data_IF_631362009631
#
_entry.id   IF_631362009631
#
_cell.length_a   1.000
_cell.length_b   1.000
_cell.length_c   1.000
_cell.angle_alpha   90.00
_cell.angle_beta   90.00
_cell.angle_gamma   90.00
#
_symmetry.space_group_name_H-M   'P 1'
#
loop_
_entity.id
_entity.type
_entity.pdbx_description
1 polymer ?
#
# COMPACT_ATOMS: atom_id res chain seq x y z
N UNK A 1 -5.13 18.87 -20.69
CA UNK A 1 -3.87 18.43 -21.36
C UNK A 1 -2.88 17.50 -20.20
N UNK A 2 -2.28 17.21 -20.80
CA UNK A 2 -1.22 15.63 -20.01
C UNK A 2 -0.36 16.89 -19.99
N UNK A 3 -0.25 16.85 -18.34
CA UNK A 3 1.04 17.56 -17.62
C UNK A 3 1.52 16.33 -16.35
N UNK A 4 2.74 16.90 -15.69
CA UNK A 4 3.36 16.57 -14.35
C UNK A 4 2.28 17.03 -13.29
N UNK A 5 2.02 16.39 -12.52
CA UNK A 5 1.68 17.07 -11.11
C UNK A 5 1.55 16.45 -10.25
N UNK A 6 1.42 17.31 -8.77
CA UNK A 6 2.42 16.82 -7.90
C UNK A 6 1.32 16.66 -6.54
N UNK A 7 1.17 15.61 -5.61
CA UNK A 7 0.50 15.63 -4.39
C UNK A 7 0.81 16.34 -3.64
N UNK A 8 0.05 17.03 -2.70
CA UNK A 8 1.08 17.86 -1.37
C UNK A 8 -0.22 18.27 -0.47
N UNK A 9 0.36 18.48 0.66
CA UNK A 9 -0.30 18.94 1.73
C UNK A 9 -1.16 17.19 1.92
N UNK A 10 -0.52 16.21 1.84
CA UNK A 10 -1.08 15.35 2.26
C UNK A 10 -1.20 14.80 3.63
N UNK A 11 -2.23 14.16 4.64
CA UNK A 11 -2.43 13.91 5.51
C UNK A 11 -1.48 13.73 6.72
N UNK A 12 -0.70 13.92 7.63
CA UNK A 12 0.32 12.93 7.97
C UNK A 12 -0.28 11.82 8.41
N UNK A 13 -1.19 11.25 8.60
CA UNK A 13 -0.80 10.14 8.84
C UNK A 13 -1.29 9.07 7.59
N UNK A 14 -1.24 9.71 6.51
CA UNK A 14 -1.58 8.90 5.11
C UNK A 14 -0.05 9.43 4.53
N UNK A 15 0.84 9.91 4.82
CA UNK A 15 2.17 10.27 4.83
C UNK A 15 3.31 9.39 5.47
N UNK A 16 2.80 8.19 6.23
CA UNK A 16 3.45 7.16 6.33
C UNK A 16 4.58 6.46 5.62
N UNK A 17 5.90 6.64 5.82
CA UNK A 17 7.04 6.00 4.94
C UNK A 17 6.97 6.77 3.68
N UNK A 18 6.02 7.56 3.21
CA UNK A 18 6.49 8.76 1.96
C UNK A 18 7.84 9.59 2.32
N UNK A 19 8.55 10.08 1.08
CA UNK A 19 9.31 10.74 1.76
C UNK A 19 9.10 12.01 1.85
N UNK A 20 9.86 12.97 2.65
CA UNK A 20 9.56 13.98 2.58
C UNK A 20 9.33 15.13 1.26
N UNK A 21 9.47 14.71 -0.20
CA UNK A 21 9.26 15.51 -0.90
C UNK A 21 7.96 15.25 -1.33
N UNK A 22 7.38 15.82 -2.11
CA UNK A 22 6.38 16.00 -3.19
C UNK A 22 6.07 15.18 -3.82
N UNK A 23 4.69 13.64 -3.74
CA UNK A 23 4.67 12.82 -4.38
C UNK A 23 4.49 13.77 -5.91
N UNK A 24 5.00 13.06 -7.18
CA UNK A 24 4.94 13.82 -8.63
C UNK A 24 4.14 12.30 -9.11
N UNK A 25 2.54 12.73 -9.56
CA UNK A 25 1.54 12.10 -10.29
C UNK A 25 1.34 12.40 -11.91
N UNK A 26 1.84 11.03 -12.81
CA UNK A 26 2.19 11.74 -14.37
C UNK A 26 0.62 10.88 -14.28
N UNK A 27 -0.56 11.83 -14.79
CA UNK A 27 -1.79 11.40 -15.49
C UNK A 27 -2.64 13.19 -15.58
N UNK A 28 -3.97 12.62 -16.24
CA UNK A 28 -4.44 13.85 -16.33
C UNK A 28 -5.20 14.17 -14.58
N UNK A 29 -4.69 15.43 -14.46
CA UNK A 29 -5.54 16.16 -12.97
C UNK A 29 -6.85 16.37 -13.32
N UNK A 30 -7.71 15.27 -12.42
CA UNK A 30 -9.11 15.20 -12.30
C UNK A 30 -9.18 16.91 -11.50
N UNK A 31 -10.31 17.82 -11.75
CA UNK A 31 -10.13 18.81 -10.62
C UNK A 31 -12.14 18.66 -10.16
N UNK A 32 -12.10 17.28 -8.91
CA UNK A 32 -13.53 17.25 -8.56
C UNK A 32 -13.87 18.57 -7.40
N UNK A 33 -14.88 19.20 -7.93
CA UNK A 33 -16.03 19.92 -6.72
C UNK A 33 -16.27 18.90 -5.64
N UNK A 34 -15.93 19.68 -4.10
CA UNK A 34 -16.19 19.11 -2.81
C UNK A 34 -17.36 19.69 -2.50
N UNK A 35 -18.53 18.49 -2.43
CA UNK A 35 -19.52 19.04 -1.69
C UNK A 35 -19.85 17.59 -0.04
N UNK A 36 -19.21 18.05 0.70
CA UNK A 36 -19.03 17.71 1.89
C UNK A 36 -18.37 17.24 2.16
N UNK A 37 -17.41 16.73 0.99
CA UNK A 37 -16.12 16.10 1.17
C UNK A 37 -15.10 16.55 2.07
N UNK A 38 -14.24 15.90 2.17
CA UNK A 38 -12.98 16.55 2.73
C UNK A 38 -11.91 16.43 2.00
N UNK A 39 -11.10 17.09 1.56
CA UNK A 39 -9.85 16.73 0.71
C UNK A 39 -8.46 16.64 1.83
N UNK A 40 -8.02 15.21 1.63
CA UNK A 40 -6.95 14.49 2.58
C UNK A 40 -5.72 14.53 1.54
N UNK A 41 -5.56 15.17 0.36
CA UNK A 41 -4.30 15.74 -0.60
C UNK A 41 -4.86 16.83 -1.71
N UNK A 42 -4.34 17.63 -1.91
CA UNK A 42 -4.23 18.39 -2.70
C UNK A 42 -3.39 18.50 -4.23
N UNK A 43 -3.63 18.96 -5.40
CA UNK A 43 -2.40 18.91 -6.40
C UNK A 43 -1.63 20.32 -6.14
N UNK A 44 -0.48 20.21 -6.40
CA UNK A 44 0.70 21.24 -7.06
C UNK A 44 0.96 21.26 -8.03
N UNK A 45 0.83 22.25 -9.29
CA UNK A 45 1.02 22.22 -10.34
C UNK A 45 2.83 22.79 -10.63
N UNK A 46 3.05 22.38 -11.60
CA UNK A 46 4.71 22.85 -12.32
C UNK A 46 4.26 24.16 -11.82
N UNK A 47 5.87 24.53 -11.89
CA UNK A 47 6.20 26.17 -11.74
C UNK A 47 5.57 27.32 -12.59
N UNK A 48 5.61 26.60 -13.86
CA UNK A 48 5.52 27.37 -15.13
C UNK A 48 4.85 26.15 -16.40
N UNK A 49 3.81 27.27 -16.73
CA UNK A 49 3.18 25.64 -18.32
C UNK A 49 4.30 25.74 -19.29
N UNK A 50 3.64 24.47 -19.51
CA UNK A 50 5.19 23.79 -20.61
C UNK A 50 4.71 24.85 -21.81
N UNK A 51 5.41 24.66 -22.89
CA UNK A 51 5.05 25.46 -24.03
C UNK A 51 4.82 23.86 -25.18
N UNK A 52 4.25 24.49 -26.02
CA UNK A 52 3.68 23.66 -26.29
C UNK A 52 5.28 23.39 -27.62
N UNK A 53 5.83 22.49 -27.93
CA UNK A 53 7.17 21.85 -28.84
C UNK A 53 8.31 21.76 -27.72
N UNK A 54 8.03 22.30 -26.60
CA UNK A 54 9.00 21.45 -25.22
C UNK A 54 8.34 20.92 -24.86
N UNK A 55 9.13 19.05 -25.44
CA UNK A 55 9.32 17.87 -24.62
C UNK A 55 10.61 17.93 -23.71
N UNK A 56 10.41 18.86 -23.18
CA UNK A 56 11.94 18.59 -21.82
C UNK A 56 11.59 17.32 -21.27
N UNK A 57 12.15 16.14 -21.19
CA UNK A 57 12.27 14.88 -20.63
C UNK A 57 12.26 15.00 -19.18
N UNK A 58 12.41 16.50 -18.72
CA UNK A 58 12.43 16.45 -17.35
C UNK A 58 10.97 16.99 -16.42
N UNK A 59 10.73 16.06 -15.13
CA UNK A 59 9.55 16.39 -14.83
C UNK A 59 9.96 18.85 -14.27
N UNK A 60 9.12 19.32 -14.49
CA UNK A 60 9.26 20.72 -14.24
C UNK A 60 8.84 21.02 -12.84
N UNK A 61 9.65 21.38 -11.79
CA UNK A 61 9.87 21.69 -10.04
C UNK A 61 8.15 22.25 -9.73
N UNK A 62 8.10 21.80 -9.00
CA UNK A 62 6.66 22.81 -8.27
C UNK A 62 6.47 23.84 -8.09
N UNK A 63 5.43 24.43 -8.53
CA UNK A 63 5.23 25.69 -7.71
C UNK A 63 5.16 25.94 -6.54
N UNK A 64 5.45 27.10 -6.32
CA UNK A 64 5.46 27.34 -5.06
C UNK A 64 4.13 27.47 -3.91
N UNK A 65 3.00 27.44 -4.62
CA UNK A 65 1.97 27.67 -3.73
C UNK A 65 1.28 26.41 -4.08
N UNK A 66 0.82 25.46 -3.23
CA UNK A 66 -0.35 24.30 -3.81
C UNK A 66 -1.78 25.24 -4.22
N UNK A 67 -1.86 24.29 -5.12
CA UNK A 67 -3.56 24.45 -5.62
C UNK A 67 -5.14 23.61 -4.15
N UNK A 68 -5.07 24.99 -4.79
CA UNK A 68 -7.05 24.48 -3.46
C UNK A 68 -7.76 23.25 -4.35
N UNK A 69 -7.12 22.81 -5.56
CA UNK A 69 -7.62 21.37 -6.49
C UNK A 69 -7.18 20.27 -5.68
N UNK A 70 -8.90 19.60 -5.39
CA UNK A 70 -8.12 17.93 -4.45
C UNK A 70 -7.95 17.38 -5.24
N UNK A 71 -6.99 16.35 -5.00
CA UNK A 71 -6.20 15.63 -5.42
C UNK A 71 -7.12 14.06 -4.88
N UNK A 72 -6.86 14.12 -3.76
CA UNK A 72 -7.31 13.14 -2.87
C UNK A 72 -8.70 13.52 -1.78
N UNK A 73 -9.84 13.04 -1.51
CA UNK A 73 -10.63 13.63 -0.90
C UNK A 73 -11.51 12.02 -0.03
N UNK A 74 -12.24 12.20 0.86
CA UNK A 74 -12.84 11.61 1.67
C UNK A 74 -14.53 12.09 2.05
N UNK A 75 -15.83 10.79 1.73
CA UNK A 75 -17.03 11.70 1.87
C UNK A 75 -17.41 10.67 2.66
N UNK A 76 -18.22 10.99 3.48
CA UNK A 76 -19.53 10.13 4.32
C UNK A 76 -20.42 9.70 4.51
N UNK A 77 -21.14 9.08 3.71
CA UNK A 77 -22.43 8.84 3.44
C UNK A 77 -22.83 8.06 4.60
N UNK A 78 -24.41 7.98 5.33
CA UNK A 78 -25.17 7.16 6.50
C UNK A 78 -23.94 6.41 7.18
N UNK A 79 -23.55 4.86 7.73
CA UNK A 79 -22.52 4.75 7.91
C UNK A 79 -21.23 4.27 7.48
N UNK A 80 -21.43 4.71 6.14
CA UNK A 80 -20.39 4.11 4.98
C UNK A 80 -19.02 5.77 4.38
N UNK A 81 -17.95 4.95 4.38
CA UNK A 81 -16.97 6.68 3.65
C UNK A 81 -16.90 5.49 2.08
N UNK A 82 -16.88 6.79 1.46
CA UNK A 82 -16.32 6.47 0.15
C UNK A 82 -15.24 7.57 -0.15
N UNK A 83 -13.93 6.86 -0.73
CA UNK A 83 -13.16 7.79 -0.95
C UNK A 83 -12.45 8.07 -2.86
N UNK A 84 -12.27 9.65 -2.92
CA UNK A 84 -12.26 9.55 -4.57
C UNK A 84 -10.59 9.60 -4.31
N UNK A 85 -10.22 9.16 -5.22
CA UNK A 85 -8.65 9.38 -5.76
C UNK A 85 -8.55 10.24 -7.20
N UNK A 86 -8.40 10.98 -6.89
CA UNK A 86 -8.64 12.07 -8.46
C UNK A 86 -7.40 12.06 -9.45
N UNK A 87 -6.32 11.42 -8.64
CA UNK A 87 -4.64 11.33 -9.04
C UNK A 87 -4.60 9.86 -9.85
N UNK A 88 -3.63 9.50 -10.92
CA UNK A 88 -3.32 8.22 -11.04
C UNK A 88 -2.13 7.89 -9.77
N UNK A 89 -2.48 6.59 -9.17
CA UNK A 89 -1.60 5.78 -8.59
C UNK A 89 -0.72 4.56 -9.11
N UNK A 90 -1.23 4.82 -10.21
CA UNK A 90 -0.14 3.75 -10.81
C UNK A 90 0.55 4.87 -12.50
N UNK A 91 1.92 5.10 -12.06
CA UNK A 91 2.41 5.20 -13.44
C UNK A 91 2.43 4.35 -14.51
N UNK A 92 2.51 4.87 -15.66
CA UNK A 92 2.80 3.69 -16.64
C UNK A 92 4.13 3.10 -16.47
N UNK A 93 5.17 3.77 -15.36
CA UNK A 93 6.66 3.38 -15.44
C UNK A 93 6.17 2.02 -14.44
N UNK A 94 5.56 1.14 -13.89
CA UNK A 94 5.32 0.22 -13.06
C UNK A 94 4.66 -0.94 -14.18
N UNK A 95 3.96 -0.79 -15.27
CA UNK A 95 3.59 -1.38 -16.00
C UNK A 95 3.93 -1.58 -17.33
N UNK A 96 4.61 -0.43 -17.44
CA UNK A 96 5.09 -0.53 -18.73
C UNK A 96 7.10 -0.56 -18.60
N UNK A 97 7.49 -1.73 -18.22
CA UNK A 97 8.78 -2.58 -18.15
C UNK A 97 10.00 -2.05 -18.76
N UNK A 98 10.20 -0.21 -19.56
CA UNK A 98 10.73 -0.08 -20.47
C UNK A 98 11.57 1.41 -19.62
N UNK A 99 11.44 1.66 -18.19
CA UNK A 99 12.12 2.54 -17.55
C UNK A 99 13.27 1.64 -17.11
N UNK A 100 14.45 2.10 -16.91
CA UNK A 100 15.62 1.97 -15.99
C UNK A 100 15.37 1.80 -14.77
N UNK A 101 16.08 1.04 -14.05
CA UNK A 101 15.79 0.82 -12.55
C UNK A 101 15.63 1.48 -11.17
N UNK A 102 16.59 3.10 -12.15
CA UNK A 102 16.44 4.07 -11.25
C UNK A 102 15.00 5.11 -11.22
N UNK A 103 14.27 4.80 -12.38
CA UNK A 103 12.71 5.49 -12.37
C UNK A 103 11.79 5.12 -11.57
N UNK A 104 11.73 3.49 -10.83
CA UNK A 104 10.69 3.48 -10.66
C UNK A 104 10.46 4.14 -9.26
N UNK A 105 9.33 4.60 -8.80
CA UNK A 105 8.58 5.27 -7.56
C UNK A 105 7.71 4.06 -6.89
N UNK A 106 9.06 4.10 -5.61
CA UNK A 106 7.75 3.42 -4.75
C UNK A 106 6.56 4.35 -4.28
N UNK A 107 6.71 5.14 -3.63
CA UNK A 107 5.14 5.86 -3.39
C UNK A 107 3.86 5.61 -3.71
N UNK A 108 3.56 5.29 -5.15
CA UNK A 108 2.56 5.25 -5.38
C UNK A 108 1.59 3.90 -4.16
N UNK A 109 2.17 2.94 -4.36
CA UNK A 109 1.69 1.36 -3.79
C UNK A 109 2.14 2.04 -2.19
N UNK A 110 2.75 2.88 -1.47
CA UNK A 110 2.70 2.87 0.02
C UNK A 110 1.63 3.80 -0.03
N UNK A 111 1.72 4.71 -1.05
CA UNK A 111 0.23 5.96 -0.51
C UNK A 111 -0.93 4.73 -0.77
N UNK A 112 -0.86 4.43 -1.51
CA UNK A 112 -2.19 3.33 -1.97
C UNK A 112 -2.47 1.91 -0.66
N UNK A 113 -1.80 2.00 0.15
CA UNK A 113 -1.25 1.02 1.10
C UNK A 113 -2.16 1.77 2.70
N UNK A 114 -1.57 2.94 2.72
CA UNK A 114 -1.50 4.12 3.68
C UNK A 114 -3.22 4.38 3.59
N UNK A 115 -3.79 4.73 2.17
CA UNK A 115 -5.12 4.89 2.00
C UNK A 115 -6.12 3.98 2.27
N UNK A 116 -5.40 2.49 1.90
CA UNK A 116 -6.38 1.42 2.04
C UNK A 116 -6.46 1.27 3.82
N UNK A 117 -5.65 1.56 4.52
CA UNK A 117 -4.90 1.40 5.87
C UNK A 117 -6.33 2.17 6.86
N UNK A 118 -6.57 3.48 5.91
CA UNK A 118 -7.20 4.83 6.49
C UNK A 118 -8.74 4.38 6.29
N UNK A 119 -9.38 4.05 5.29
CA UNK A 119 -10.13 3.05 4.97
C UNK A 119 -10.90 1.86 5.50
N UNK A 120 -9.86 1.33 6.15
CA UNK A 120 -9.94 -0.27 6.70
C UNK A 120 -9.75 0.46 8.33
N UNK A 121 -10.75 0.72 8.89
CA UNK A 121 -11.10 1.09 10.26
C UNK A 121 -10.11 -0.05 11.57
N UNK A 122 -10.55 -0.79 11.21
CA UNK A 122 -9.92 -2.61 11.33
C UNK A 122 -9.30 -3.59 10.89
N UNK A 123 -8.25 -3.38 10.52
CA UNK A 123 -7.38 -4.52 9.64
C UNK A 123 -7.71 -5.80 10.21
N UNK A 124 -7.89 -6.64 9.53
CA UNK A 124 -7.89 -8.14 9.64
C UNK A 124 -6.71 -8.65 9.94
N UNK A 125 -5.49 -8.50 8.81
CA UNK A 125 -3.91 -8.97 9.07
C UNK A 125 -3.52 -7.84 8.65
N UNK A 126 -2.01 -7.72 9.74
CA UNK A 126 -1.01 -7.23 9.47
C UNK A 126 0.36 -8.17 9.52
N UNK A 127 1.73 -7.45 9.11
CA UNK A 127 2.95 -8.28 8.49
C UNK A 127 3.67 -8.08 8.46
N UNK A 128 5.06 -8.16 8.60
CA UNK A 128 6.06 -7.35 8.08
C UNK A 128 6.64 -7.77 6.66
N UNK A 129 5.56 -8.09 5.87
CA UNK A 129 5.89 -8.52 4.18
C UNK A 129 6.61 -8.24 3.71
N UNK A 130 7.65 -8.71 2.88
CA UNK A 130 7.84 -7.24 1.69
C UNK A 130 6.84 -7.18 0.68
N UNK A 131 6.94 -5.85 0.05
CA UNK A 131 6.19 -5.50 -1.12
C UNK A 131 6.06 -6.89 -2.30
N UNK A 132 7.21 -7.90 -2.60
CA UNK A 132 7.05 -8.93 -3.43
C UNK A 132 6.29 -10.14 -2.84
N UNK A 133 6.31 -10.08 -1.33
CA UNK A 133 5.24 -11.08 -0.68
C UNK A 133 3.59 -10.80 -1.32
N UNK A 134 2.64 -11.28 -1.74
CA UNK A 134 1.69 -11.50 -1.57
C UNK A 134 0.66 -12.31 -0.30
N UNK A 135 -0.21 -11.75 0.87
CA UNK A 135 -0.72 -12.40 1.50
C UNK A 135 -2.65 -12.56 1.53
N UNK A 136 -2.69 -13.92 1.81
CA UNK A 136 -4.11 -13.90 1.30
C UNK A 136 -4.35 -14.81 2.67
N UNK A 137 -5.41 -14.39 3.15
CA UNK A 137 -6.27 -14.78 4.12
C UNK A 137 -7.78 -15.32 3.72
N UNK A 138 -8.05 -16.75 3.68
CA UNK A 138 -9.11 -17.40 3.73
C UNK A 138 -9.77 -18.17 4.84
N UNK A 139 -10.71 -18.43 4.91
CA UNK A 139 -11.60 -18.70 5.94
C UNK A 139 -12.12 -19.75 5.93
N UNK A 140 -11.51 -21.36 5.97
CA UNK A 140 -12.56 -22.56 6.01
C UNK A 140 -13.34 -22.78 7.01
N UNK A 141 -14.27 -23.15 6.90
CA UNK A 141 -15.02 -23.70 8.39
C UNK A 141 -14.76 -23.40 9.68
N UNK A 142 -14.22 -23.17 10.53
CA UNK A 142 -14.06 -22.46 12.28
C UNK A 142 -12.24 -22.65 11.90
N UNK A 143 -11.62 -22.20 10.78
CA UNK A 143 -10.33 -22.31 10.73
C UNK A 143 -9.76 -21.03 9.80
N UNK A 144 -9.05 -20.40 9.77
CA UNK A 144 -8.66 -19.42 8.99
C UNK A 144 -6.79 -19.87 8.28
N UNK A 145 -6.67 -19.56 7.25
CA UNK A 145 -5.53 -19.80 6.59
C UNK A 145 -5.24 -18.78 5.75
N UNK A 146 -3.36 -18.66 6.31
CA UNK A 146 -3.13 -17.64 5.27
C UNK A 146 -2.01 -18.09 4.52
N UNK A 147 -1.69 -17.89 3.20
CA UNK A 147 -1.31 -18.01 1.99
C UNK A 147 0.10 -17.02 2.07
N UNK A 148 0.95 -17.18 2.19
CA UNK A 148 2.30 -16.15 2.08
C UNK A 148 2.77 -16.53 -0.02
N UNK A 149 2.85 -15.80 -0.65
CA UNK A 149 3.01 -16.15 -1.86
C UNK A 149 4.18 -15.30 -2.19
N UNK A 150 5.74 -15.70 -2.48
CA UNK A 150 6.61 -14.90 -2.85
C UNK A 150 6.95 -14.68 -4.27
N UNK A 151 6.69 -13.45 -4.61
CA UNK A 151 6.81 -13.09 -6.16
C UNK A 151 8.20 -13.17 -6.31
N UNK A 152 9.22 -12.94 -5.70
CA UNK A 152 10.36 -12.14 -6.49
C UNK A 152 11.29 -12.96 -7.51
N UNK A 153 10.59 -14.11 -7.73
CA UNK A 153 11.13 -15.35 -8.25
C UNK A 153 10.79 -14.48 -9.75
N UNK A 154 9.93 -14.16 -10.03
CA UNK A 154 8.82 -14.06 -11.32
C UNK A 154 8.74 -12.51 -11.90
N UNK A 155 9.48 -11.56 -10.57
CA UNK A 155 9.16 -9.93 -10.99
C UNK A 155 10.20 -9.02 -9.99
N UNK A 156 10.72 -7.87 -10.50
CA UNK A 156 11.20 -6.82 -9.75
C UNK A 156 9.93 -6.38 -8.91
N UNK A 157 10.32 -6.29 -7.28
CA UNK A 157 9.66 -5.65 -6.62
C UNK A 157 10.39 -4.17 -5.76
N UNK A 158 10.39 -3.50 -5.36
CA UNK A 158 11.10 -2.52 -5.08
C UNK A 158 10.24 -1.91 -3.52
N UNK A 159 11.18 -1.62 -2.58
CA UNK A 159 10.77 -1.62 -1.28
C UNK A 159 12.31 -0.75 -0.46
N UNK A 160 12.14 0.25 -0.84
CA UNK A 160 13.26 1.09 -0.26
C UNK A 160 13.01 1.35 1.26
N UNK A 161 11.67 0.89 2.13
CA UNK A 161 11.50 0.88 3.36
C UNK A 161 12.56 0.25 4.09
N UNK A 162 13.15 0.81 5.04
CA UNK A 162 14.24 0.18 5.28
C UNK A 162 14.11 -1.40 6.20
N UNK A 163 15.23 -2.11 6.21
CA UNK A 163 14.55 -3.57 6.95
C UNK A 163 13.57 -4.35 6.27
N UNK A 164 12.99 -4.18 4.92
CA UNK A 164 11.59 -5.14 4.41
C UNK A 164 12.26 -6.02 3.22
N UNK A 165 13.23 -6.13 3.12
CA UNK A 165 14.20 -6.96 1.89
C UNK A 165 14.04 -8.59 2.62
N UNK A 166 13.28 -9.08 3.68
CA UNK A 166 13.59 -9.72 4.82
C UNK A 166 12.76 -11.28 4.22
N UNK A 167 12.94 -12.73 4.01
CA UNK A 167 12.20 -13.40 3.59
C UNK A 167 12.31 -14.08 4.80
N UNK A 168 13.10 -14.16 6.09
CA UNK A 168 13.16 -14.34 7.62
C UNK A 168 12.55 -13.67 8.44
N UNK A 169 11.87 -14.94 9.61
CA UNK A 169 11.59 -14.16 10.80
C UNK A 169 10.51 -13.44 10.44
N UNK A 170 9.13 -13.62 9.11
CA UNK A 170 8.36 -12.88 9.16
C UNK A 170 6.92 -13.50 9.74
N UNK A 171 6.29 -11.92 10.26
CA UNK A 171 5.89 -11.86 11.48
C UNK A 171 4.36 -11.63 10.43
N UNK A 172 3.32 -12.61 10.61
CA UNK A 172 1.93 -12.37 10.33
C UNK A 172 0.99 -12.31 11.95
N UNK A 173 0.32 -11.16 11.17
CA UNK A 173 -1.09 -11.03 12.78
C UNK A 173 -2.33 -11.03 12.22
N UNK A 174 -3.37 -11.80 12.88
CA UNK A 174 -4.59 -11.95 12.83
C UNK A 174 -5.49 -10.77 14.07
N UNK A 175 -6.44 -9.97 13.54
CA UNK A 175 -7.25 -9.36 14.07
C UNK A 175 -7.83 -10.73 14.77
N UNK A 176 -7.98 -10.71 16.95
CA UNK A 176 -8.47 -11.65 17.33
C UNK A 176 -10.25 -11.02 17.03
N UNK A 177 -10.62 -9.59 17.07
CA UNK A 177 -11.75 -8.78 17.20
C UNK A 177 -12.42 -9.51 16.40
N UNK A 178 -11.62 -9.94 15.06
CA UNK A 178 -12.49 -10.13 13.40
C UNK A 178 -12.02 -11.35 12.85
N UNK A 179 -11.73 -12.50 13.69
CA UNK A 179 -11.22 -13.18 13.12
C UNK A 179 -11.92 -14.95 14.31
N UNK A 180 -11.87 -14.00 15.43
CA UNK A 180 -12.54 -14.65 16.59
C UNK A 180 -11.52 -15.77 17.71
N UNK A 181 -11.77 -16.04 18.56
CA UNK A 181 -11.22 -17.00 19.00
C UNK A 181 -10.50 -18.12 18.50
N UNK A 182 -9.14 -18.44 18.20
CA UNK A 182 -8.17 -19.02 17.77
C UNK A 182 -6.81 -19.55 18.81
N UNK A 183 -6.86 -20.78 19.12
CA UNK A 183 -5.72 -21.22 20.04
C UNK A 183 -4.49 -21.39 19.88
N UNK A 184 -4.39 -22.03 17.92
CA UNK A 184 -3.01 -22.71 17.59
C UNK A 184 -2.98 -22.60 15.91
N UNK A 185 -1.23 -22.19 15.77
CA UNK A 185 -1.13 -21.78 14.38
C UNK A 185 -0.44 -23.07 14.20
N UNK A 186 -0.21 -23.39 12.75
CA UNK A 186 0.89 -24.33 12.19
C UNK A 186 1.20 -23.92 11.25
N UNK A 187 2.52 -24.17 10.61
CA UNK A 187 2.78 -24.11 8.77
C UNK A 187 2.73 -25.28 8.80
N UNK A 188 2.29 -25.20 7.60
CA UNK A 188 1.97 -26.55 6.30
C UNK A 188 3.36 -25.99 5.13
N UNK A 189 4.11 -27.30 5.19
CA UNK A 189 5.51 -27.44 4.52
C UNK A 189 5.48 -28.80 4.13
N UNK A 190 5.64 -29.01 2.51
CA UNK A 190 5.81 -30.48 2.06
C UNK A 190 4.82 -31.67 2.55
N UNK A 191 3.82 -31.19 3.00
CA UNK A 191 2.90 -32.18 3.01
C UNK A 191 3.05 -32.35 4.96
N UNK A 192 3.94 -32.35 5.59
CA UNK A 192 3.89 -31.46 7.21
C UNK A 192 3.85 -30.90 7.77
N UNK A 193 3.12 -30.67 8.84
CA UNK A 193 2.67 -29.79 9.78
C UNK A 193 3.43 -29.54 11.21
N UNK A 194 3.95 -27.83 11.16
CA UNK A 194 4.68 -27.23 11.88
C UNK A 194 4.07 -26.63 13.02
N UNK A 195 3.75 -26.86 14.37
CA UNK A 195 3.42 -25.83 15.07
C UNK A 195 3.64 -24.83 15.49
N UNK A 196 3.76 -23.48 15.35
CA UNK A 196 3.88 -22.13 15.13
C UNK A 196 3.62 -21.58 16.74
N UNK A 197 4.41 -20.91 17.53
CA UNK A 197 4.37 -20.01 18.73
C UNK A 197 3.18 -19.08 18.33
N UNK A 198 2.17 -19.13 19.06
CA UNK A 198 1.21 -17.99 19.21
C UNK A 198 1.63 -16.66 20.19
N UNK A 199 1.58 -15.93 19.78
CA UNK A 199 1.93 -14.39 20.42
C UNK A 199 0.64 -13.46 20.41
N UNK A 200 0.26 -13.23 21.74
CA UNK A 200 -0.82 -12.27 21.91
C UNK A 200 -0.14 -10.89 21.81
N UNK A 201 -0.41 -9.62 21.23
CA UNK A 201 0.14 -8.34 21.29
C UNK A 201 -1.90 -7.76 20.85
N UNK A 202 -1.91 -7.69 22.60
CA UNK A 202 -3.26 -6.68 22.38
C UNK A 202 -4.34 -7.66 21.70
N UNK A 203 -5.27 -7.48 20.56
CA UNK A 203 -6.16 -7.76 19.41
C UNK A 203 -5.08 -8.83 18.51
N UNK A 204 -4.11 -8.68 18.38
CA UNK A 204 -2.96 -9.25 17.25
C UNK A 204 -2.87 -10.60 18.00
N UNK A 205 -3.13 -11.64 17.05
CA UNK A 205 -2.64 -13.15 17.05
C UNK A 205 -1.04 -13.16 16.17
N UNK A 206 -0.21 -12.89 16.79
CA UNK A 206 0.73 -13.14 15.75
C UNK A 206 1.35 -14.44 15.69
N UNK A 207 2.30 -15.04 14.66
CA UNK A 207 3.19 -15.71 14.28
C UNK A 207 4.63 -15.63 14.25
N UNK A 208 5.62 -16.30 13.52
CA UNK A 208 6.49 -15.93 12.72
C UNK A 208 6.87 -17.25 11.92
N UNK A 209 7.48 -16.77 10.83
CA UNK A 209 7.64 -17.60 9.82
C UNK A 209 8.69 -17.54 9.99
N UNK A 210 9.94 -19.04 10.02
CA UNK A 210 11.17 -18.56 10.51
C UNK A 210 12.22 -18.25 9.04
N UNK A 211 11.53 -18.73 7.45
CA UNK A 211 12.19 -18.16 6.40
C UNK A 211 10.62 -18.93 5.66
N UNK A 212 10.56 -17.55 4.54
CA UNK A 212 9.79 -17.78 3.94
C UNK A 212 10.16 -18.34 2.42
N UNK A 213 10.14 -19.52 1.53
CA UNK A 213 10.63 -19.52 0.21
C UNK A 213 9.61 -19.10 -0.80
N UNK A 214 9.12 -20.11 -1.78
CA UNK A 214 7.90 -19.97 -2.83
C UNK A 214 6.51 -19.73 -2.26
N UNK A 215 6.70 -20.23 -1.00
CA UNK A 215 5.02 -20.47 -0.71
C UNK A 215 5.15 -20.76 0.83
N UNK A 216 4.03 -19.96 1.98
CA UNK A 216 4.34 -20.39 2.94
C UNK A 216 2.48 -20.71 3.18
N UNK A 217 1.83 -21.50 3.83
CA UNK A 217 1.10 -21.95 4.32
C UNK A 217 0.59 -21.85 5.83
N UNK A 218 -0.53 -20.86 6.50
CA UNK A 218 -0.53 -21.04 7.90
C UNK A 218 -1.68 -20.91 8.04
N UNK A 219 -2.09 -22.08 9.22
CA UNK A 219 -3.39 -22.97 9.50
C UNK A 219 -3.64 -21.95 10.86
N UNK A 220 -4.70 -21.25 11.31
CA UNK A 220 -5.16 -21.13 12.60
C UNK A 220 -6.14 -21.84 13.02
N UNK A 221 -6.57 -22.51 14.21
CA UNK A 221 -7.30 -23.20 14.49
C UNK A 221 -8.12 -22.76 16.10
N UNK A 222 -9.33 -23.21 16.24
CA UNK A 222 -9.40 -23.14 17.95
C UNK A 222 -8.39 -24.39 18.74
#
# INVERSE_FOLDING_TARGET
GAGTYYLSGLRPDLAVGLGIDDQVVEAHAWRPTLNGAEALATYRYEFAPRREGWRTYCNLPPAHAASSDPAISVNRYGKGRAMLVACALTTEQLRARRYHEHDIREYPTQLAANLARFMLREPLLRGTTPAGVEVVANRQGGRWIVHLLNHYAGGLYLDSREGLLKLADVCVSLNANRVGELGRAFEVAGGESRPLPVRRDGKWLEVTVPRLTVHGLIVWDR
#
